data_IF_075174734746
#
_entry.id   IF_075174734746
#
_cell.length_a   1.000
_cell.length_b   1.000
_cell.length_c   1.000
_cell.angle_alpha   90.00
_cell.angle_beta   90.00
_cell.angle_gamma   90.00
#
_symmetry.space_group_name_H-M   'P 1'
#
loop_
_entity.id
_entity.type
_entity.pdbx_description
1 polymer ?
#
# COMPACT_ATOMS: atom_id res chain seq x y z
N UNK A 1 4.25 15.38 -15.80
CA UNK A 1 4.95 16.52 -16.47
C UNK A 1 4.16 17.96 -16.46
N UNK A 2 3.66 17.61 -18.28
CA UNK A 2 2.71 18.84 -18.32
C UNK A 2 1.17 18.93 -17.80
N UNK A 3 0.54 18.01 -16.71
CA UNK A 3 -0.19 18.12 -16.07
C UNK A 3 0.21 19.10 -14.72
N UNK A 4 1.16 19.15 -14.11
CA UNK A 4 2.07 19.41 -13.32
C UNK A 4 2.17 21.61 -13.20
N UNK A 5 2.69 20.98 -14.83
CA UNK A 5 3.34 22.75 -15.33
C UNK A 5 2.19 23.36 -15.12
N UNK A 6 1.04 22.82 -15.82
CA UNK A 6 -0.24 23.83 -15.90
C UNK A 6 -0.90 23.65 -14.79
N UNK A 7 -0.37 23.24 -13.71
CA UNK A 7 -0.84 23.53 -12.16
C UNK A 7 -0.56 24.70 -11.64
N UNK A 8 0.24 25.48 -11.82
CA UNK A 8 1.41 26.14 -11.26
C UNK A 8 1.56 27.32 -11.88
N UNK A 9 1.15 28.52 -11.37
CA UNK A 9 1.10 29.95 -11.44
C UNK A 9 3.19 30.15 -11.49
N UNK A 10 3.27 31.67 -12.39
CA UNK A 10 4.78 32.50 -12.45
C UNK A 10 4.39 33.11 -11.24
N UNK A 11 3.54 33.20 -10.71
CA UNK A 11 3.33 34.66 -9.68
C UNK A 11 2.82 34.00 -8.25
N UNK A 12 2.47 32.96 -8.13
CA UNK A 12 1.64 32.47 -6.75
C UNK A 12 2.05 31.24 -6.54
N UNK A 13 3.21 31.08 -5.86
CA UNK A 13 3.87 29.89 -5.48
C UNK A 13 2.56 28.72 -4.28
N UNK A 14 2.94 27.62 -5.37
CA UNK A 14 1.77 25.96 -4.81
C UNK A 14 2.93 25.47 -4.14
N UNK A 15 2.93 25.38 -3.12
CA UNK A 15 3.38 24.07 -2.03
C UNK A 15 3.03 22.60 -2.52
N UNK A 16 4.05 21.46 -2.68
CA UNK A 16 3.75 20.38 -2.71
C UNK A 16 2.83 19.75 -2.13
N UNK A 17 2.25 19.89 -0.73
CA UNK A 17 0.94 19.50 -0.54
C UNK A 17 -0.19 20.57 -1.06
N UNK A 18 -0.47 21.29 -1.48
CA UNK A 18 -1.05 22.06 -2.31
C UNK A 18 -1.46 21.51 -4.01
N UNK A 19 -0.43 20.74 -4.42
CA UNK A 19 -0.50 20.26 -5.30
C UNK A 19 -0.89 18.67 -5.59
N UNK A 20 -0.83 18.55 -4.85
CA UNK A 20 -1.01 16.78 -4.43
C UNK A 20 -2.79 16.41 -4.89
N UNK A 21 -3.97 17.25 -4.36
CA UNK A 21 -4.71 16.92 -4.75
C UNK A 21 -4.98 17.31 -6.36
N UNK A 22 -4.52 18.45 -7.21
CA UNK A 22 -4.98 18.42 -8.21
C UNK A 22 -4.43 17.97 -9.42
N UNK A 23 -2.94 16.88 -8.97
CA UNK A 23 -2.26 16.06 -10.28
C UNK A 23 -2.43 14.30 -9.26
N UNK A 24 -2.95 13.98 -10.15
CA UNK A 24 -2.97 12.32 -9.79
C UNK A 24 -1.79 11.68 -10.14
N UNK A 25 -0.71 11.70 -8.83
CA UNK A 25 0.67 11.26 -8.60
C UNK A 25 0.62 11.42 -6.98
N UNK A 26 1.54 10.25 -6.97
CA UNK A 26 1.82 9.45 -5.14
C UNK A 26 2.52 10.82 -5.03
N UNK A 27 2.95 11.35 -3.80
CA UNK A 27 3.71 12.58 -3.29
C UNK A 27 5.48 12.33 -3.40
N UNK A 28 5.56 11.11 -3.25
CA UNK A 28 7.21 11.33 -4.07
C UNK A 28 7.46 10.93 -5.27
N UNK A 29 6.38 10.57 -6.21
CA UNK A 29 6.64 10.99 -7.63
C UNK A 29 6.49 12.53 -8.19
N UNK A 30 5.17 13.06 -7.67
CA UNK A 30 5.38 14.57 -7.67
C UNK A 30 6.82 15.87 -7.02
N UNK A 31 7.47 14.95 -5.84
CA UNK A 31 8.29 15.23 -5.65
C UNK A 31 9.50 15.40 -6.56
N UNK A 32 9.92 13.93 -6.81
CA UNK A 32 11.13 13.69 -7.78
C UNK A 32 11.19 14.50 -8.74
N UNK A 33 9.52 14.35 -9.57
CA UNK A 33 8.92 15.36 -11.15
C UNK A 33 9.59 16.88 -10.74
N UNK A 34 8.63 17.10 -9.99
CA UNK A 34 9.24 18.68 -9.41
C UNK A 34 10.66 18.96 -9.08
N UNK A 35 11.86 17.79 -8.35
CA UNK A 35 13.50 18.53 -8.90
C UNK A 35 13.53 17.96 -9.93
N UNK A 36 13.40 17.10 -10.91
CA UNK A 36 13.54 17.01 -12.34
C UNK A 36 12.86 18.47 -13.26
N UNK A 37 12.52 18.95 -12.96
CA UNK A 37 11.81 20.08 -13.67
C UNK A 37 12.20 21.67 -13.07
N UNK A 38 12.98 21.37 -11.80
CA UNK A 38 13.51 22.24 -11.53
C UNK A 38 15.08 22.32 -12.29
N UNK A 39 15.86 21.14 -12.32
CA UNK A 39 17.03 21.01 -12.53
C UNK A 39 16.99 21.71 -14.29
N UNK A 40 16.21 21.03 -14.58
CA UNK A 40 15.40 21.48 -16.47
C UNK A 40 15.14 22.89 -16.68
N UNK A 41 14.82 23.39 -15.13
CA UNK A 41 14.62 24.99 -15.45
C UNK A 41 12.76 25.31 -16.02
N UNK A 42 12.45 24.11 -15.85
CA UNK A 42 10.95 24.49 -15.89
C UNK A 42 9.87 25.30 -15.02
N UNK A 43 10.71 24.74 -13.70
CA UNK A 43 9.94 25.47 -12.44
C UNK A 43 11.59 25.65 -11.49
N UNK A 44 10.37 26.49 -10.31
CA UNK A 44 11.35 27.53 -9.49
C UNK A 44 11.13 26.77 -7.59
N UNK A 45 11.96 26.19 -7.20
CA UNK A 45 11.35 25.86 -5.66
C UNK A 45 11.89 27.61 -4.99
N UNK A 46 10.94 27.84 -4.39
CA UNK A 46 10.77 29.23 -3.55
C UNK A 46 9.98 29.12 -2.38
N UNK A 47 10.51 30.24 -1.29
CA UNK A 47 9.59 30.31 -0.41
C UNK A 47 7.53 29.99 -0.43
N UNK A 48 7.04 28.93 0.11
CA UNK A 48 5.85 28.59 -0.17
C UNK A 48 5.42 27.33 -1.14
N UNK A 49 6.70 27.10 -2.01
CA UNK A 49 6.25 26.07 -2.78
C UNK A 49 7.26 26.04 -4.31
N UNK A 50 6.56 25.83 -5.31
CA UNK A 50 7.20 25.79 -6.57
C UNK A 50 6.13 26.81 -7.50
N UNK A 51 6.50 27.03 -8.13
CA UNK A 51 6.23 28.20 -9.29
C UNK A 51 6.99 27.91 -10.78
N UNK A 52 6.28 28.14 -11.63
CA UNK A 52 6.51 28.06 -13.43
C UNK A 52 7.30 29.45 -13.24
N UNK A 53 8.28 28.82 -14.62
CA UNK A 53 8.83 29.85 -14.91
C UNK A 53 8.21 30.32 -16.56
N UNK A 54 7.33 29.75 -16.72
CA UNK A 54 6.69 30.25 -17.91
C UNK A 54 7.67 29.80 -19.23
N UNK A 55 8.76 29.24 -19.51
CA UNK A 55 9.50 28.15 -20.28
C UNK A 55 8.75 27.30 -20.91
N UNK A 56 8.73 27.04 -22.12
CA UNK A 56 8.54 25.95 -22.58
C UNK A 56 9.55 24.82 -22.20
N UNK A 57 8.64 23.49 -21.88
CA UNK A 57 9.99 22.53 -21.30
C UNK A 57 9.90 21.15 -22.33
N UNK A 58 10.77 21.04 -22.87
CA UNK A 58 10.79 19.96 -23.71
C UNK A 58 11.42 18.51 -22.85
N UNK A 59 11.07 17.51 -23.35
CA UNK A 59 11.82 16.44 -22.79
C UNK A 59 13.11 16.26 -23.55
N UNK A 60 14.26 16.10 -22.75
CA UNK A 60 15.40 16.03 -22.87
C UNK A 60 15.77 14.42 -23.33
N UNK A 61 15.06 13.59 -24.00
CA UNK A 61 15.71 12.14 -24.19
C UNK A 61 16.71 11.99 -24.32
N UNK A 62 17.61 12.60 -25.13
CA UNK A 62 19.20 12.26 -25.20
C UNK A 62 19.97 12.02 -23.78
N UNK A 63 19.84 13.53 -23.26
CA UNK A 63 20.34 13.40 -22.01
C UNK A 63 20.08 12.15 -20.91
N UNK A 64 18.73 12.00 -21.13
CA UNK A 64 17.90 10.82 -20.38
C UNK A 64 19.14 9.07 -20.56
N UNK A 65 18.87 9.78 -21.77
CA UNK A 65 19.35 8.46 -22.54
C UNK A 65 21.02 7.92 -22.03
N UNK A 66 21.72 8.96 -22.31
CA UNK A 66 23.40 9.08 -21.70
C UNK A 66 23.36 8.42 -20.07
N UNK A 67 22.41 9.07 -19.57
CA UNK A 67 22.10 8.61 -17.99
C UNK A 67 21.51 7.48 -18.03
N UNK A 68 20.85 6.58 -18.35
CA UNK A 68 20.53 5.52 -18.40
C UNK A 68 22.09 4.31 -19.02
N UNK A 69 22.56 4.95 -20.03
CA UNK A 69 23.68 4.00 -19.85
C UNK A 69 24.57 4.32 -19.72
N UNK A 70 24.60 5.00 -18.33
CA UNK A 70 25.88 5.08 -17.34
C UNK A 70 25.47 4.52 -16.52
N UNK A 71 24.00 4.12 -15.91
CA UNK A 71 23.34 3.03 -14.77
C UNK A 71 23.95 2.08 -15.65
N UNK A 72 23.67 1.67 -16.38
CA UNK A 72 23.44 0.28 -16.80
C UNK A 72 24.85 -0.38 -17.13
N UNK A 73 25.79 0.76 -17.70
CA UNK A 73 27.21 -0.01 -17.17
C UNK A 73 27.68 0.03 -16.17
N UNK A 74 27.23 1.19 -14.52
CA UNK A 74 27.87 1.09 -13.44
C UNK A 74 27.11 -0.88 -12.64
N UNK A 75 25.49 -0.72 -13.62
CA UNK A 75 25.42 -1.89 -12.56
C UNK A 75 26.23 -3.19 -13.26
N UNK A 76 26.78 -3.27 -14.75
CA UNK A 76 27.07 -3.99 -14.96
C UNK A 76 28.47 -4.45 -14.41
N UNK A 77 29.23 -3.49 -14.37
CA UNK A 77 30.37 -3.62 -13.71
C UNK A 77 29.89 -3.95 -11.94
N UNK A 78 28.97 -4.38 -11.08
CA UNK A 78 28.28 -4.84 -10.24
C UNK A 78 28.32 -6.17 -9.99
N UNK A 79 27.95 -6.45 -11.57
CA UNK A 79 27.69 -8.27 -11.93
C UNK A 79 28.98 -8.77 -12.12
N UNK A 80 29.79 -8.46 -12.62
CA UNK A 80 31.09 -8.44 -13.34
C UNK A 80 31.81 -8.53 -11.67
N UNK A 81 31.69 -7.34 -11.14
CA UNK A 81 32.72 -7.75 -9.59
C UNK A 81 32.18 -8.60 -8.60
N UNK A 82 30.55 -9.18 -8.52
CA UNK A 82 30.22 -10.32 -8.13
C UNK A 82 30.55 -11.79 -9.04
N UNK A 83 30.59 -11.64 -9.79
CA UNK A 83 31.01 -13.02 -10.64
C UNK A 83 32.62 -13.23 -10.98
N UNK A 84 33.28 -12.11 -11.00
CA UNK A 84 34.46 -12.35 -11.05
C UNK A 84 35.33 -13.55 -10.31
N UNK A 85 36.62 -14.19 -11.04
CA UNK A 85 36.73 -15.47 -10.19
C UNK A 85 38.70 -14.68 -9.87
N UNK A 86 38.86 -13.52 -10.46
CA UNK A 86 40.18 -12.84 -9.91
C UNK A 86 39.97 -12.32 -8.78
N UNK A 87 40.97 -11.74 -8.16
CA UNK A 87 41.34 -11.07 -6.90
C UNK A 87 39.81 -10.20 -6.91
N UNK A 88 38.86 -9.66 -6.10
CA UNK A 88 37.92 -8.82 -6.19
C UNK A 88 38.35 -7.46 -5.45
N UNK A 89 39.47 -7.44 -4.72
CA UNK A 89 40.03 -6.01 -4.53
C UNK A 89 41.10 -5.32 -5.84
N UNK A 90 41.69 -6.23 -6.14
CA UNK A 90 42.01 -6.13 -7.50
C UNK A 90 41.76 -5.70 -8.75
N UNK A 91 40.22 -6.39 -8.99
CA UNK A 91 38.74 -5.63 -10.04
C UNK A 91 38.85 -4.40 -8.99
N UNK A 92 38.36 -4.21 -8.18
CA UNK A 92 37.79 -2.95 -7.70
C UNK A 92 38.94 -1.50 -7.72
N UNK A 93 40.29 -1.51 -7.63
CA UNK A 93 41.23 -0.73 -7.71
C UNK A 93 41.68 -0.78 -9.21
N UNK A 94 41.10 -1.53 -9.88
CA UNK A 94 41.61 -1.23 -11.49
C UNK A 94 40.07 -0.19 -12.32
N UNK A 95 38.90 -0.59 -11.45
CA UNK A 95 37.47 0.21 -11.72
C UNK A 95 37.72 1.51 -11.43
N UNK A 96 38.98 1.82 -10.28
CA UNK A 96 38.90 3.22 -9.86
C UNK A 96 40.13 3.74 -10.56
N UNK A 97 40.90 3.23 -11.53
CA UNK A 97 42.17 3.55 -12.17
C UNK A 97 43.20 3.58 -11.39
N UNK A 98 43.33 2.55 -10.14
CA UNK A 98 44.55 2.68 -9.73
C UNK A 98 45.62 1.57 -10.12
N UNK A 99 47.11 2.69 -10.76
CA UNK A 99 48.41 2.10 -11.20
C UNK A 99 48.60 0.79 -10.22
N UNK A 100 48.64 0.67 -9.10
CA UNK A 100 48.91 -0.60 -8.23
C UNK A 100 48.08 -1.70 -8.23
N UNK A 101 47.34 -1.53 -8.71
CA UNK A 101 45.98 -2.77 -8.84
C UNK A 101 46.72 -4.20 -9.12
N UNK A 102 47.09 -4.92 -7.94
CA UNK A 102 47.93 -6.14 -8.07
C UNK A 102 46.56 -7.25 -6.79
N UNK A 103 46.99 -8.16 -7.07
CA UNK A 103 46.28 -9.24 -6.19
C UNK A 103 46.42 -9.37 -4.96
N UNK A 104 45.34 -8.97 -3.28
CA UNK A 104 45.51 -8.70 -2.63
C UNK A 104 45.72 -9.50 -1.59
N UNK A 105 45.90 -11.00 -1.84
CA UNK A 105 45.97 -11.80 -0.90
C UNK A 105 44.93 -12.33 0.33
N UNK A 106 43.56 -11.53 0.59
CA UNK A 106 42.98 -11.39 1.30
C UNK A 106 41.24 -12.18 0.93
N UNK A 107 41.00 -10.90 -0.19
CA UNK A 107 39.22 -11.59 -0.47
C UNK A 107 39.37 -13.16 -0.50
N UNK A 108 37.65 -13.34 -0.77
CA UNK A 108 37.35 -15.40 -0.57
C UNK A 108 37.99 -15.46 -1.81
N UNK A 109 37.88 -14.37 -3.12
CA UNK A 109 39.08 -15.45 -4.06
C UNK A 109 40.01 -15.50 -3.99
N UNK A 110 41.00 -14.68 -3.22
CA UNK A 110 42.36 -15.15 -2.82
C UNK A 110 42.63 -15.93 -1.66
N UNK A 111 41.37 -16.35 -0.75
CA UNK A 111 41.89 -17.51 0.39
C UNK A 111 40.98 -18.62 0.32
N UNK A 112 40.00 -18.21 -0.65
CA UNK A 112 38.96 -19.27 -0.61
C UNK A 112 38.01 -18.75 0.18
N UNK A 113 36.24 -19.34 -0.16
CA UNK A 113 35.19 -18.99 0.79
C UNK A 113 35.29 -19.10 1.76
N UNK A 114 34.88 -18.20 2.64
CA UNK A 114 35.06 -17.92 4.21
C UNK A 114 33.63 -18.70 4.97
N UNK A 115 32.27 -18.71 4.25
CA UNK A 115 31.07 -19.17 4.25
C UNK A 115 30.43 -20.10 3.57
N UNK A 116 29.92 -21.54 3.77
CA UNK A 116 29.63 -22.31 2.81
C UNK A 116 27.75 -21.31 3.18
N UNK A 117 27.12 -22.59 2.08
CA UNK A 117 25.67 -22.12 2.00
C UNK A 117 24.79 -22.61 2.69
N UNK A 118 25.80 -23.83 3.46
CA UNK A 118 25.23 -24.55 4.48
C UNK A 118 24.13 -23.67 5.47
N UNK A 119 22.73 -24.05 6.05
CA UNK A 119 22.22 -23.54 7.08
C UNK A 119 21.61 -24.23 7.95
N UNK A 120 21.79 -24.25 9.13
CA UNK A 120 21.48 -25.58 10.50
C UNK A 120 19.95 -25.63 10.44
N UNK A 121 19.28 -26.61 10.52
CA UNK A 121 18.08 -27.15 10.16
C UNK A 121 17.57 -26.36 11.13
N UNK A 122 17.41 -26.48 12.56
CA UNK A 122 16.89 -25.75 13.78
C UNK A 122 16.36 -23.89 13.20
N UNK A 123 17.43 -23.56 12.69
CA UNK A 123 17.71 -22.20 12.24
C UNK A 123 16.44 -21.85 11.10
N UNK A 124 16.32 -22.72 10.02
CA UNK A 124 15.67 -22.95 9.08
C UNK A 124 14.20 -23.01 9.64
N UNK A 125 13.66 -24.13 10.14
CA UNK A 125 12.84 -24.01 10.82
C UNK A 125 12.38 -23.12 11.31
N UNK A 126 13.10 -22.17 12.50
CA UNK A 126 12.80 -21.19 13.18
C UNK A 126 12.31 -19.90 12.31
N UNK A 127 12.76 -19.65 11.02
CA UNK A 127 12.50 -18.87 9.54
C UNK A 127 11.23 -18.85 9.90
N UNK A 128 10.47 -20.39 8.97
CA UNK A 128 9.67 -20.79 8.40
C UNK A 128 8.45 -20.46 9.56
N UNK A 129 9.07 -21.21 10.92
CA UNK A 129 7.62 -20.83 11.28
C UNK A 129 7.40 -19.39 11.78
N UNK A 130 8.35 -18.47 11.84
CA UNK A 130 8.17 -16.73 11.90
C UNK A 130 7.48 -16.30 10.85
N UNK A 131 8.08 -16.75 9.83
CA UNK A 131 7.34 -16.54 8.00
C UNK A 131 5.86 -16.84 7.84
N UNK A 132 5.79 -17.64 8.71
CA UNK A 132 4.07 -18.68 8.85
C UNK A 132 3.21 -17.89 9.67
N UNK A 133 3.44 -16.78 10.53
CA UNK A 133 2.47 -16.05 11.26
C UNK A 133 2.07 -15.25 10.40
N UNK A 134 0.13 -15.00 10.56
CA UNK A 134 -0.41 -14.68 10.36
C UNK A 134 -0.86 -13.55 11.14
N UNK A 135 -1.15 -12.15 10.60
CA UNK A 135 -1.70 -11.24 11.20
C UNK A 135 -0.40 -10.27 11.26
N UNK A 136 -1.37 -8.95 10.42
CA UNK A 136 -0.83 -7.68 10.87
C UNK A 136 -1.79 -6.34 11.09
N UNK A 137 -1.66 -5.59 11.88
CA UNK A 137 -2.55 -4.31 12.15
C UNK A 137 -2.38 -3.64 11.33
N UNK A 138 -3.84 -3.14 10.76
CA UNK A 138 -4.67 -2.13 9.94
C UNK A 138 -5.17 -0.83 10.83
N UNK A 139 -4.04 -0.02 10.87
CA UNK A 139 -4.49 1.21 11.40
C UNK A 139 -5.27 1.98 11.32
N UNK A 140 -6.56 2.94 12.11
CA UNK A 140 -7.46 3.58 11.87
C UNK A 140 -6.81 4.74 10.87
N UNK A 141 -7.28 5.58 9.72
CA UNK A 141 -6.80 7.21 9.48
C UNK A 141 -7.84 7.53 10.50
N UNK A 142 -7.18 8.77 11.14
CA UNK A 142 -7.55 9.90 11.77
C UNK A 142 -7.43 11.03 11.22
N UNK A 143 -6.96 11.56 10.08
CA UNK A 143 -6.70 12.67 9.53
C UNK A 143 -7.37 12.33 7.80
N UNK A 144 -8.11 13.26 7.80
CA UNK A 144 -8.39 13.76 5.98
C UNK A 144 -7.02 14.10 5.60
N UNK A 145 -6.90 13.95 3.87
CA UNK A 145 -5.67 14.66 2.74
C UNK A 145 -6.08 16.16 3.18
N UNK A 146 -4.78 16.57 2.61
CA UNK A 146 -5.01 18.11 2.73
C UNK A 146 -5.84 18.44 1.05
N UNK A 147 -6.21 19.65 1.31
CA UNK A 147 -6.82 20.44 0.03
C UNK A 147 -7.87 19.54 -0.69
N UNK A 148 -8.41 18.75 -0.38
CA UNK A 148 -9.50 17.93 -0.42
C UNK A 148 -10.71 19.30 -1.46
N UNK A 149 -11.11 20.44 -0.59
CA UNK A 149 -12.23 21.34 -1.09
C UNK A 149 -11.39 22.12 -2.53
N UNK A 150 -10.14 21.87 -3.09
CA UNK A 150 -10.09 22.30 -3.92
C UNK A 150 -10.48 20.84 -5.24
N UNK A 151 -10.88 19.59 -5.05
CA UNK A 151 -11.28 18.93 -5.90
C UNK A 151 -12.36 18.56 -5.41
N UNK A 152 -13.64 19.57 -4.83
CA UNK A 152 -14.83 19.32 -4.43
C UNK A 152 -15.24 18.55 -3.12
N UNK A 153 -14.53 18.40 -2.67
CA UNK A 153 -14.82 17.57 -1.51
C UNK A 153 -14.94 18.09 0.14
N UNK A 154 -15.92 18.36 0.62
CA UNK A 154 -15.73 19.35 1.56
C UNK A 154 -15.59 18.69 3.25
N UNK A 155 -14.05 17.82 3.23
CA UNK A 155 -14.00 17.22 4.25
C UNK A 155 -12.13 17.76 4.49
N UNK A 156 -12.10 17.98 5.76
CA UNK A 156 -10.97 18.64 6.20
C UNK A 156 -10.54 18.21 7.42
N UNK A 157 -9.16 18.28 8.37
CA UNK A 157 -8.91 18.25 9.18
C UNK A 157 -8.80 16.71 9.80
N UNK A 158 -9.37 16.92 11.24
CA UNK A 158 -9.58 15.09 11.87
C UNK A 158 -10.80 14.45 11.57
N UNK A 159 -11.02 13.37 10.68
CA UNK A 159 -12.44 12.25 11.10
C UNK A 159 -12.80 12.41 12.79
N UNK A 160 -13.80 12.46 12.57
CA UNK A 160 -14.70 12.93 13.83
C UNK A 160 -14.52 11.15 14.24
N UNK A 161 -14.43 11.23 16.00
CA UNK A 161 -14.38 9.96 16.20
C UNK A 161 -15.51 8.71 15.76
N UNK A 162 -16.56 9.46 15.92
CA UNK A 162 -17.92 8.99 15.55
C UNK A 162 -18.41 8.57 14.00
N UNK A 163 -16.99 8.81 13.52
CA UNK A 163 -16.81 8.36 11.80
C UNK A 163 -15.58 7.57 11.88
N UNK A 164 -14.84 7.25 12.78
CA UNK A 164 -13.88 6.53 12.58
C UNK A 164 -13.98 5.02 12.38
N UNK A 165 -13.22 4.45 12.17
CA UNK A 165 -13.00 2.94 12.28
C UNK A 165 -12.15 2.75 13.85
N UNK A 166 -12.40 0.98 14.03
CA UNK A 166 -11.28 0.91 15.32
C UNK A 166 -10.13 0.61 14.20
N UNK A 167 -8.16 0.24 15.28
CA UNK A 167 -7.94 -1.03 14.50
C UNK A 167 -8.27 -2.25 14.22
N UNK A 168 -7.64 -2.53 12.93
CA UNK A 168 -8.18 -3.62 11.70
C UNK A 168 -7.21 -4.62 12.42
N UNK A 169 -7.30 -5.84 11.30
CA UNK A 169 -6.09 -7.00 10.82
C UNK A 169 -6.20 -6.93 9.41
N UNK A 170 -5.15 -8.11 9.16
CA UNK A 170 -4.92 -8.51 7.46
C UNK A 170 -4.36 -9.75 7.76
N UNK A 171 -4.26 -10.67 6.82
CA UNK A 171 -3.34 -12.13 6.87
C UNK A 171 -2.11 -11.58 6.77
N UNK A 172 -1.97 -10.86 6.06
CA UNK A 172 -0.32 -10.09 5.96
C UNK A 172 -0.09 -8.99 4.94
N UNK A 173 1.06 -8.77 4.66
CA UNK A 173 1.54 -7.57 3.65
C UNK A 173 1.78 -8.83 2.42
N UNK A 174 0.99 -7.86 1.14
CA UNK A 174 1.63 -8.31 -0.14
C UNK A 174 3.11 -8.65 -0.44
N UNK A 175 3.79 -7.44 -0.10
CA UNK A 175 5.55 -7.27 0.43
C UNK A 175 6.00 -9.26 0.58
N UNK A 176 5.19 -9.68 1.79
CA UNK A 176 5.91 -10.44 2.76
C UNK A 176 6.44 -11.55 1.97
N UNK A 177 7.75 -12.51 2.79
CA UNK A 177 7.91 -13.85 1.96
C UNK A 177 7.24 -14.54 2.66
N UNK A 178 6.51 -14.65 3.60
CA UNK A 178 5.80 -15.39 4.39
C UNK A 178 4.63 -15.37 3.23
N UNK A 179 3.39 -15.62 3.94
CA UNK A 179 1.92 -14.84 3.32
C UNK A 179 1.88 -14.39 1.97
N UNK A 180 2.51 -13.22 2.20
CA UNK A 180 2.63 -12.29 0.97
C UNK A 180 2.78 -12.96 -0.21
N UNK A 181 3.14 -13.81 -0.64
CA UNK A 181 3.23 -14.71 -1.85
C UNK A 181 2.04 -15.05 -2.58
N UNK A 182 1.38 -15.92 -1.10
CA UNK A 182 0.31 -16.76 -1.46
C UNK A 182 -0.70 -15.20 -1.78
N UNK A 183 -0.95 -14.52 -0.53
CA UNK A 183 -1.77 -13.17 -0.81
C UNK A 183 -1.70 -12.60 -2.10
N UNK A 184 -0.64 -12.28 -3.00
CA UNK A 184 -0.62 -12.03 -4.12
C UNK A 184 -1.35 -12.98 -5.28
N UNK A 185 -1.15 -13.97 -5.13
CA UNK A 185 -2.21 -14.72 -6.22
C UNK A 185 -3.67 -15.11 -5.83
N UNK A 186 -3.70 -14.73 -4.63
CA UNK A 186 -5.63 -14.37 -4.41
C UNK A 186 -6.47 -13.48 -4.47
N UNK A 187 -5.36 -12.16 -3.57
CA UNK A 187 -6.02 -10.73 -3.77
C UNK A 187 -5.60 -9.73 -4.69
N UNK A 188 -3.97 -10.14 -5.64
CA UNK A 188 -3.38 -9.05 -5.95
C UNK A 188 -3.92 -8.64 -7.26
N UNK A 189 -3.38 -7.39 -7.88
CA UNK A 189 -4.14 -6.64 -8.86
C UNK A 189 -4.50 -7.51 -10.23
N UNK A 190 -3.65 -8.50 -9.90
CA UNK A 190 -3.60 -9.37 -11.70
C UNK A 190 -4.27 -10.58 -11.16
N UNK A 191 -4.86 -11.12 -10.21
CA UNK A 191 -5.61 -12.47 -9.62
C UNK A 191 -7.03 -12.20 -10.14
N UNK A 192 -6.97 -13.47 -10.67
CA UNK A 192 -8.98 -13.99 -11.21
C UNK A 192 -9.59 -13.94 -9.50
N UNK A 193 -10.57 -13.74 -10.04
CA UNK A 193 -11.85 -14.28 -8.92
C UNK A 193 -12.14 -15.47 -9.22
N UNK A 194 -11.99 -15.52 -7.66
CA UNK A 194 -11.94 -16.98 -7.44
C UNK A 194 -12.37 -17.33 -5.79
N UNK A 195 -12.81 -18.47 -5.20
CA UNK A 195 -13.47 -18.55 -3.50
C UNK A 195 -12.23 -18.54 -3.37
N UNK A 196 -12.08 -17.99 -1.92
CA UNK A 196 -11.38 -18.27 -0.97
C UNK A 196 -11.33 -19.55 -0.56
N UNK A 197 -9.44 -19.66 -1.11
CA UNK A 197 -8.74 -20.96 -0.93
C UNK A 197 -8.77 -21.43 0.74
N UNK A 198 -8.87 -22.82 0.86
CA UNK A 198 -8.74 -23.40 2.56
C UNK A 198 -8.03 -23.07 3.56
N UNK A 199 -6.54 -23.10 2.89
CA UNK A 199 -4.91 -22.46 3.12
C UNK A 199 -5.27 -20.67 3.80
N UNK A 200 -5.57 -19.89 3.11
CA UNK A 200 -6.12 -18.32 3.64
C UNK A 200 -7.23 -18.58 4.49
N UNK A 201 -8.52 -19.17 4.26
CA UNK A 201 -9.16 -19.42 5.30
C UNK A 201 -8.85 -19.84 6.78
N UNK A 202 -7.90 -20.53 7.00
CA UNK A 202 -7.26 -21.34 7.77
C UNK A 202 -6.88 -19.99 8.53
N UNK A 203 -5.96 -19.30 7.83
CA UNK A 203 -4.71 -18.18 7.94
C UNK A 203 -6.10 -17.07 8.31
N UNK A 204 -7.12 -16.62 7.81
CA UNK A 204 -8.23 -15.69 8.51
C UNK A 204 -8.63 -16.10 10.17
N UNK A 205 -9.08 -17.27 10.42
CA UNK A 205 -9.46 -18.09 11.46
C UNK A 205 -8.58 -17.96 12.51
N UNK A 206 -6.97 -18.16 12.22
CA UNK A 206 -5.98 -17.84 13.08
C UNK A 206 -6.05 -16.41 13.36
N UNK A 207 -6.00 -15.47 12.41
CA UNK A 207 -6.30 -14.20 12.87
C UNK A 207 -6.83 -13.77 13.39
N UNK A 208 -8.17 -14.11 13.10
CA UNK A 208 -9.38 -13.85 14.17
C UNK A 208 -9.27 -14.50 15.75
N UNK A 209 -8.29 -15.78 15.87
CA UNK A 209 -8.32 -16.14 17.06
C UNK A 209 -6.84 -15.74 18.12
N UNK A 210 -6.32 -15.21 17.29
CA UNK A 210 -5.48 -14.14 18.15
C UNK A 210 -6.06 -13.15 18.42
N UNK A 211 -6.57 -12.22 17.25
CA UNK A 211 -7.37 -10.44 17.41
C UNK A 211 -8.29 -10.92 18.71
N UNK A 212 -8.95 -12.20 19.31
CA UNK A 212 -9.46 -12.35 20.00
C UNK A 212 -9.43 -13.04 21.74
N UNK A 213 -7.78 -13.20 21.38
CA UNK A 213 -7.16 -13.84 22.65
C UNK A 213 -6.02 -13.49 23.17
N UNK A 214 -5.14 -12.76 22.28
CA UNK A 214 -3.80 -12.27 22.27
C UNK A 214 -3.37 -10.91 23.26
N UNK A 215 -2.29 -10.27 22.66
CA UNK A 215 -1.99 -9.65 23.51
C UNK A 215 -2.45 -7.40 23.32
N UNK A 216 -2.97 -7.90 22.11
CA UNK A 216 -3.66 -6.76 21.87
C UNK A 216 -5.47 -7.24 21.48
N UNK A 217 -6.23 -7.44 21.98
CA UNK A 217 -7.59 -7.92 21.82
C UNK A 217 -8.48 -6.82 20.86
N UNK A 218 -9.35 -7.31 20.73
CA UNK A 218 -10.71 -6.03 20.30
C UNK A 218 -11.44 -5.96 21.57
N UNK A 219 -11.86 -4.43 21.81
CA UNK A 219 -12.48 -4.24 22.78
C UNK A 219 -13.68 -4.96 22.82
N UNK A 220 -14.20 -5.46 21.77
CA UNK A 220 -15.46 -6.76 22.28
C UNK A 220 -15.87 -7.21 20.76
N UNK A 221 -16.22 -8.13 20.99
CA UNK A 221 -16.53 -9.53 20.13
C UNK A 221 -17.32 -8.86 18.88
N UNK A 222 -17.14 -8.68 17.59
CA UNK A 222 -18.54 -8.56 16.43
C UNK A 222 -19.68 -9.22 16.77
N UNK A 223 -20.54 -8.84 16.31
CA UNK A 223 -22.05 -9.24 16.59
C UNK A 223 -22.39 -9.57 15.06
N UNK A 224 -21.58 -8.82 13.74
CA UNK A 224 -22.09 -9.15 12.48
C UNK A 224 -20.81 -8.70 11.88
N UNK A 225 -21.27 -9.11 10.67
CA UNK A 225 -20.43 -8.98 9.02
C UNK A 225 -21.07 -8.04 8.00
N UNK A 226 -19.88 -7.18 7.56
CA UNK A 226 -20.65 -6.68 6.39
C UNK A 226 -19.65 -6.74 5.44
N UNK A 227 -19.99 -7.50 4.16
CA UNK A 227 -18.60 -6.78 3.49
C UNK A 227 -18.74 -5.89 2.47
N UNK A 228 -17.13 -5.07 2.12
CA UNK A 228 -17.50 -4.42 0.74
C UNK A 228 -17.49 -4.91 -0.29
N UNK A 229 -18.19 -4.35 -1.16
CA UNK A 229 -18.59 -5.31 -2.55
C UNK A 229 -17.36 -4.80 -3.33
N UNK A 230 -17.03 -5.65 -3.82
CA UNK A 230 -15.73 -5.77 -4.68
C UNK A 230 -16.38 -5.91 -6.31
N UNK A 231 -15.54 -4.92 -7.11
CA UNK A 231 -16.04 -4.99 -8.69
C UNK A 231 -14.93 -6.35 -9.28
N UNK A 232 -13.46 -6.24 -8.93
CA UNK A 232 -12.32 -7.12 -8.61
C UNK A 232 -12.90 -9.04 -8.97
N UNK A 233 -12.72 -8.62 -7.09
CA UNK A 233 -13.11 -10.08 -6.39
C UNK A 233 -14.25 -10.11 -6.15
N UNK A 234 -15.19 -10.21 -6.31
CA UNK A 234 -16.96 -10.01 -6.00
C UNK A 234 -16.83 -12.18 -5.20
N UNK A 235 -16.11 -12.80 -5.78
CA UNK A 235 -16.93 -14.52 -5.42
C UNK A 235 -15.53 -14.25 -3.79
N UNK A 236 -14.43 -13.94 -4.26
CA UNK A 236 -13.24 -14.11 -3.15
C UNK A 236 -14.24 -12.98 -1.53
N UNK A 237 -14.47 -12.28 -1.60
CA UNK A 237 -15.03 -11.18 -0.90
C UNK A 237 -16.15 -12.27 0.02
N UNK A 238 -17.24 -12.21 -1.10
CA UNK A 238 -18.32 -13.19 -0.72
C UNK A 238 -18.03 -14.18 0.37
N UNK A 239 -16.85 -15.49 -0.57
CA UNK A 239 -16.81 -16.43 0.33
C UNK A 239 -16.03 -16.27 1.36
N UNK A 240 -15.26 -14.88 1.50
CA UNK A 240 -14.40 -15.10 2.92
C UNK A 240 -15.60 -14.42 3.75
N UNK A 241 -16.54 -13.68 3.93
CA UNK A 241 -17.14 -13.11 4.46
C UNK A 241 -18.39 -14.11 5.05
N UNK A 242 -19.03 -15.36 3.98
CA UNK A 242 -19.49 -16.28 3.97
C UNK A 242 -18.55 -17.50 5.07
N UNK A 243 -17.22 -17.79 5.04
CA UNK A 243 -16.40 -18.43 5.71
C UNK A 243 -16.58 -18.06 7.09
N UNK A 244 -15.98 -16.67 7.07
CA UNK A 244 -16.13 -16.43 8.74
C UNK A 244 -17.32 -16.12 9.65
N UNK A 245 -18.32 -16.11 8.40
CA UNK A 245 -20.15 -15.75 8.87
C UNK A 245 -20.35 -17.74 9.86
N UNK A 246 -19.97 -18.65 8.89
CA UNK A 246 -19.93 -19.64 9.31
C UNK A 246 -19.33 -20.51 10.51
N UNK A 247 -17.79 -20.29 10.30
CA UNK A 247 -16.51 -20.35 11.76
C UNK A 247 -17.13 -19.81 12.59
N UNK A 248 -17.27 -18.36 12.86
CA UNK A 248 -17.87 -17.67 13.95
C UNK A 248 -19.15 -17.76 14.41
N UNK A 249 -19.75 -18.39 13.63
CA UNK A 249 -21.55 -18.34 13.98
C UNK A 249 -21.96 -16.29 14.26
N UNK A 250 -21.74 -16.10 13.21
CA UNK A 250 -21.71 -14.51 12.97
C UNK A 250 -22.88 -14.57 11.78
N UNK A 251 -24.25 -13.60 12.25
CA UNK A 251 -24.78 -13.12 11.01
C UNK A 251 -24.21 -12.65 10.24
N UNK A 252 -24.04 -12.45 8.82
CA UNK A 252 -23.91 -12.07 7.70
C UNK A 252 -24.93 -10.93 7.14
N UNK A 253 -24.85 -9.78 7.78
CA UNK A 253 -25.75 -8.66 7.66
C UNK A 253 -25.93 -7.86 6.11
N UNK A 254 -25.27 -8.15 5.41
CA UNK A 254 -25.09 -7.90 4.07
C UNK A 254 -23.67 -7.51 3.49
N UNK A 255 -23.95 -6.81 2.24
CA UNK A 255 -22.79 -6.34 1.51
C UNK A 255 -22.96 -4.87 1.31
N UNK A 256 -21.80 -4.40 1.70
CA UNK A 256 -22.19 -2.69 1.43
C UNK A 256 -21.64 -2.78 -0.58
N UNK A 257 -22.41 -1.86 -1.09
CA UNK A 257 -22.22 -2.31 -2.62
C UNK A 257 -20.75 -0.91 -3.32
N UNK A 258 -20.04 -1.37 -3.96
CA UNK A 258 -18.52 -1.29 -4.61
C UNK A 258 -19.17 0.42 -4.28
N UNK A 259 -17.99 1.38 -4.18
CA UNK A 259 -18.16 3.09 -4.34
C UNK A 259 -18.26 3.45 -5.96
N UNK A 260 -18.93 4.68 -6.29
CA UNK A 260 -19.07 5.27 -7.93
C UNK A 260 -18.71 4.08 -8.69
N UNK A 261 -18.40 4.85 -9.97
CA UNK A 261 -18.33 3.88 -11.49
C UNK A 261 -16.83 3.05 -11.11
N UNK A 262 -16.62 1.96 -11.57
CA UNK A 262 -15.08 1.36 -11.26
C UNK A 262 -13.95 2.30 -11.97
N UNK A 263 -12.76 2.55 -11.80
CA UNK A 263 -11.45 2.34 -13.08
C UNK A 263 -11.03 3.62 -12.42
N UNK A 264 -11.09 4.27 -11.18
CA UNK A 264 -10.00 5.48 -10.47
C UNK A 264 -8.45 4.66 -10.65
N UNK A 265 -8.04 5.77 -11.17
CA UNK A 265 -6.00 5.36 -10.83
C UNK A 265 -5.96 5.01 -9.32
N UNK A 266 -4.29 4.46 -9.78
CA UNK A 266 -3.70 4.22 -7.91
C UNK A 266 -3.26 5.61 -7.55
N UNK A 267 -4.09 6.94 -7.73
CA UNK A 267 -3.71 8.23 -7.11
C UNK A 267 -3.24 8.24 -5.79
N UNK A 268 -2.94 9.64 -5.48
CA UNK A 268 -2.53 10.16 -3.77
C UNK A 268 -4.17 9.74 -3.28
N UNK A 269 -3.91 9.85 -2.11
CA UNK A 269 -4.80 9.73 -0.76
C UNK A 269 -6.13 10.90 -1.32
N UNK A 270 -5.95 12.10 -1.76
CA UNK A 270 -6.93 12.74 -1.99
C UNK A 270 -8.12 12.50 -3.58
N UNK A 271 -7.28 12.11 -4.45
CA UNK A 271 -8.02 11.79 -5.95
C UNK A 271 -8.95 9.97 -5.49
N UNK A 272 -8.02 9.22 -3.94
CA UNK A 272 -8.96 8.65 -3.55
C UNK A 272 -9.72 8.60 -3.04
N UNK A 273 -9.93 9.74 -1.57
CA UNK A 273 -11.36 10.24 -1.52
C UNK A 273 -11.98 10.97 -2.08
N UNK A 274 -11.70 11.53 -3.00
CA UNK A 274 -12.76 11.89 -4.61
C UNK A 274 -13.73 10.89 -4.77
N UNK A 275 -12.91 10.33 -5.33
CA UNK A 275 -13.59 8.92 -6.34
C UNK A 275 -14.28 8.35 -5.33
N UNK A 276 -14.25 8.26 -4.08
CA UNK A 276 -15.06 7.35 -3.22
C UNK A 276 -16.21 8.20 -2.13
N UNK A 277 -16.28 9.59 -2.59
CA UNK A 277 -16.68 10.40 -1.51
C UNK A 277 -18.51 10.29 -2.29
N UNK A 278 -19.56 9.87 -1.51
CA UNK A 278 -20.53 9.97 -1.60
C UNK A 278 -21.21 8.66 -2.95
N UNK A 279 -19.96 7.71 -2.64
CA UNK A 279 -20.21 6.39 -3.45
C UNK A 279 -20.33 5.15 -2.64
N UNK A 280 -20.21 5.39 -1.29
CA UNK A 280 -20.54 4.27 -0.44
C UNK A 280 -21.94 4.55 0.11
N UNK A 281 -22.91 3.79 -0.25
CA UNK A 281 -24.35 4.20 0.45
C UNK A 281 -25.06 2.67 1.07
N UNK A 282 -25.27 2.35 2.27
CA UNK A 282 -25.32 1.24 2.69
C UNK A 282 -27.14 1.35 2.23
N UNK A 283 -27.47 -0.06 1.74
CA UNK A 283 -28.81 -0.19 1.53
C UNK A 283 -30.20 0.01 2.41
N UNK A 284 -30.98 -0.31 2.75
CA UNK A 284 -32.19 0.63 3.95
C UNK A 284 -32.19 -0.50 4.84
N UNK A 285 -32.24 -2.03 3.91
CA UNK A 285 -32.34 -2.94 5.22
C UNK A 285 -30.99 -3.26 5.85
N UNK A 286 -29.82 -2.89 5.48
CA UNK A 286 -28.54 -3.11 5.69
C UNK A 286 -28.66 -1.71 6.74
N UNK A 287 -29.11 -0.81 7.03
CA UNK A 287 -28.98 0.38 7.44
C UNK A 287 -30.01 -0.12 8.58
N UNK A 288 -31.03 -0.26 8.51
CA UNK A 288 -32.12 -0.93 9.64
C UNK A 288 -31.29 -1.80 10.80
N UNK A 289 -30.54 -2.70 10.25
CA UNK A 289 -29.58 -3.76 10.77
C UNK A 289 -29.01 -3.64 11.44
N UNK A 290 -28.34 -2.52 11.01
CA UNK A 290 -26.53 -1.42 11.63
C UNK A 290 -26.95 -0.53 12.94
N UNK A 291 -28.44 0.39 12.98
CA UNK A 291 -29.34 0.64 13.90
C UNK A 291 -29.15 -0.04 15.04
N UNK A 292 -29.65 -1.50 14.48
CA UNK A 292 -30.17 -2.37 15.83
C UNK A 292 -29.19 -3.32 16.65
N UNK A 293 -28.10 -2.81 16.69
CA UNK A 293 -27.00 -3.25 16.87
C UNK A 293 -26.21 -2.78 18.27
N UNK A 294 -26.14 -3.46 19.10
CA UNK A 294 -25.30 -3.08 20.80
C UNK A 294 -23.73 -3.66 20.48
N UNK A 295 -23.52 -4.18 19.38
CA UNK A 295 -21.79 -4.36 19.11
C UNK A 295 -21.10 -3.91 17.90
N UNK A 296 -20.01 -4.24 18.03
CA UNK A 296 -19.03 -3.82 16.74
C UNK A 296 -19.61 -4.77 15.37
N UNK A 297 -19.57 -4.43 14.43
CA UNK A 297 -19.27 -5.00 13.02
C UNK A 297 -18.08 -4.96 12.17
N UNK A 298 -18.12 -6.45 11.82
CA UNK A 298 -16.86 -6.56 11.51
C UNK A 298 -16.91 -6.31 9.89
N UNK A 299 -16.14 -5.20 9.39
CA UNK A 299 -16.02 -4.97 7.68
C UNK A 299 -15.19 -5.54 7.42
N UNK A 300 -14.80 -6.53 6.09
CA UNK A 300 -14.76 -7.65 5.83
C UNK A 300 -14.48 -6.87 3.80
N UNK A 301 -12.85 -7.28 3.77
CA UNK A 301 -12.49 -6.62 2.09
C UNK A 301 -11.24 -7.94 1.44
N UNK A 302 -10.92 -7.71 0.61
CA UNK A 302 -10.31 -8.51 0.06
C UNK A 302 -8.54 -8.17 0.29
N UNK A 303 -8.70 -6.58 -0.21
CA UNK A 303 -7.41 -5.88 0.03
C UNK A 303 -7.42 -4.27 0.36
N UNK A 304 -6.50 -4.20 1.64
CA UNK A 304 -6.15 -3.01 1.92
C UNK A 304 -4.99 -1.98 1.01
N UNK A 305 -5.10 -1.54 0.18
CA UNK A 305 -4.23 -0.27 -0.44
C UNK A 305 -3.60 0.63 0.53
N UNK A 306 -4.52 1.95 -0.28
CA UNK A 306 -3.70 3.33 0.69
C UNK A 306 -5.30 3.12 1.94
N UNK A 307 -5.74 2.37 1.76
CA UNK A 307 -6.93 2.61 3.35
C UNK A 307 -7.93 3.26 3.37
N UNK A 308 -7.75 3.83 2.20
CA UNK A 308 -9.25 4.98 1.80
C UNK A 308 -11.08 3.91 1.60
N UNK A 309 -10.48 3.03 0.86
CA UNK A 309 -12.15 2.20 0.82
C UNK A 309 -12.71 1.74 2.05
N UNK A 310 -11.62 1.50 3.12
CA UNK A 310 -11.70 0.65 3.89
C UNK A 310 -12.30 1.75 5.03
N UNK A 311 -12.24 3.07 4.92
CA UNK A 311 -11.81 4.14 5.97
C UNK A 311 -13.45 4.73 5.57
N UNK A 312 -13.56 5.18 4.74
CA UNK A 312 -15.00 5.87 3.96
C UNK A 312 -16.17 4.52 4.10
N UNK A 313 -15.75 3.31 3.56
CA UNK A 313 -17.09 2.14 3.90
C UNK A 313 -17.32 2.08 5.25
N UNK A 314 -16.32 2.20 6.37
CA UNK A 314 -16.17 2.13 7.64
C UNK A 314 -17.18 3.57 8.25
N UNK A 315 -17.00 4.58 7.87
CA UNK A 315 -17.98 5.81 7.77
C UNK A 315 -18.97 6.05 7.77
N UNK A 316 -19.64 5.24 6.32
CA UNK A 316 -21.08 4.98 5.96
C UNK A 316 -21.37 4.53 7.02
N UNK A 317 -21.04 3.06 7.59
CA UNK A 317 -21.56 2.07 8.44
C UNK A 317 -21.70 2.80 10.11
N UNK A 318 -20.72 3.22 10.56
CA UNK A 318 -20.80 4.37 11.19
C UNK A 318 -22.41 5.21 11.71
N UNK A 319 -22.16 5.99 10.26
CA UNK A 319 -23.33 7.32 10.12
C UNK A 319 -24.57 6.49 9.78
N UNK A 320 -24.82 5.35 9.54
CA UNK A 320 -25.48 4.53 9.03
C UNK A 320 -26.29 3.92 10.45
N UNK A 321 -25.62 4.08 12.22
CA UNK A 321 -25.68 3.54 13.42
C UNK A 321 -25.25 2.23 13.30
N UNK A 322 -24.45 1.96 12.74
CA UNK A 322 -23.46 1.08 13.57
C UNK A 322 -22.29 1.31 15.06
N UNK A 323 -22.34 0.55 16.02
CA UNK A 323 -21.84 0.63 17.50
C UNK A 323 -20.06 1.18 17.19
N UNK A 324 -19.68 0.35 16.43
CA UNK A 324 -18.21 0.42 15.87
C UNK A 324 -17.53 -0.28 14.91
N UNK A 325 -16.68 -0.41 13.96
CA UNK A 325 -16.39 -1.13 12.67
C UNK A 325 -14.91 -1.58 13.06
N UNK A 326 -14.63 -2.69 12.73
CA UNK A 326 -13.61 -3.73 12.90
C UNK A 326 -13.23 -4.30 11.44
N UNK A 327 -12.28 -3.31 11.06
CA UNK A 327 -11.61 -3.94 9.92
C UNK A 327 -11.13 -5.35 9.39
N UNK A 328 -11.01 -6.06 8.49
CA UNK A 328 -10.58 -7.18 8.37
C UNK A 328 -10.22 -7.37 6.85
N UNK A 329 -9.07 -7.31 6.68
CA UNK A 329 -8.60 -8.15 5.08
C UNK A 329 -7.88 -9.03 4.76
N UNK A 330 -7.70 -9.42 3.42
CA UNK A 330 -6.70 -10.34 3.76
C UNK A 330 -5.40 -10.23 3.25
N UNK A 331 -4.98 -8.87 2.91
CA UNK A 331 -3.83 -7.95 2.74
C UNK A 331 -3.63 -6.96 3.08
N UNK A 332 -2.65 -6.61 3.11
CA UNK A 332 -2.51 -4.49 3.01
C UNK A 332 -1.29 -4.81 1.65
N UNK A 333 -1.62 -3.82 0.91
CA UNK A 333 -0.52 -3.32 0.02
C UNK A 333 0.32 -3.01 0.72
N UNK A 334 1.63 -3.39 0.47
CA UNK A 334 3.39 -3.13 1.22
C UNK A 334 3.54 -1.69 0.53
#
# INVERSE_FOLDING_TARGET
>A
MRTVLAALSTDRPLSTPALEPIVDLRRTRLELMLKVLDVDGAVHRVRGGWLATGDPWTYDAARLHRVAEARTAEQQSMREYTATAGCRMEFLRRCLDDPGAVPCGRCDNCTGPRFGAEVSAPALAAAQAFLGRAGVEVPPKKLWPTGLEQVGVPLRGKILPGEQAASGRAVGRLSDLGWGSRLRTVAGPDSPDAPLPADVAGAVVEVLKTWARGDDPWLARPVGIVAVGSRRHPRLVQSLAEHIATVGRLPLLGVLPPAGEGGGARGNSAQRVRTLHGGFVPPDDLATRLAALDGPVLLVDDLVDSGWTMTMAARQLRLAGAPLVLPLALGVSG
#
